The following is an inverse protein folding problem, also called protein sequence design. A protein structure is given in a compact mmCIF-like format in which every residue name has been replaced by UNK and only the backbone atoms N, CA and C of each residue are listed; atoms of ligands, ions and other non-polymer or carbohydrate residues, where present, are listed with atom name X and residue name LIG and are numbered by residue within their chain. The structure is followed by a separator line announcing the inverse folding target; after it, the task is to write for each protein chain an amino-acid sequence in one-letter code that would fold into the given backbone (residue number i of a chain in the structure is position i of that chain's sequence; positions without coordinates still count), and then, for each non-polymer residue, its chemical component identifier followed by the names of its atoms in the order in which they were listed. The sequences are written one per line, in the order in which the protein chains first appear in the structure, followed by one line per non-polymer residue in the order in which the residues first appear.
data_IF_487367765571
#
_entry.id   IF_487367765571
#
_cell.length_a   1.000
_cell.length_b   1.000
_cell.length_c   1.000
_cell.angle_alpha   90.00
_cell.angle_beta   90.00
_cell.angle_gamma   90.00
#
_symmetry.space_group_name_H-M   'P 1'
#
loop_
_entity.id
_entity.type
_entity.pdbx_description
1 polymer ?
#
# COMPACT_ATOMS: atom_id res chain seq x y z
N UNK A 1 64.90 -11.19 18.88
CA UNK A 1 63.32 -12.11 18.99
C UNK A 1 62.84 -10.89 18.09
N UNK A 2 62.20 -11.47 16.69
CA UNK A 2 61.12 -10.56 16.10
C UNK A 2 59.70 -11.52 15.64
N UNK A 3 59.32 -10.80 16.72
CA UNK A 3 57.49 -11.33 16.86
C UNK A 3 57.32 -10.68 15.04
N UNK A 4 56.09 -11.89 14.32
CA UNK A 4 55.78 -11.93 13.43
C UNK A 4 54.08 -12.14 13.99
N UNK A 5 53.57 -10.61 13.78
CA UNK A 5 52.05 -10.91 13.70
C UNK A 5 51.42 -11.74 12.57
N UNK A 6 50.97 -12.87 12.64
CA UNK A 6 50.23 -13.29 11.86
C UNK A 6 48.56 -12.78 12.07
N UNK A 7 48.31 -12.12 10.75
CA UNK A 7 46.85 -10.98 10.76
C UNK A 7 46.57 -12.18 10.39
N UNK A 8 45.30 -12.64 10.43
CA UNK A 8 43.97 -13.62 9.72
C UNK A 8 43.00 -12.58 9.52
N UNK A 9 43.43 -12.16 7.86
CA UNK A 9 41.90 -11.72 7.33
C UNK A 9 40.81 -12.74 7.38
N UNK A 10 39.80 -12.48 8.38
CA UNK A 10 38.61 -13.53 8.60
C UNK A 10 37.59 -12.36 6.85
N UNK A 11 37.84 -13.34 5.91
CA UNK A 11 36.61 -13.16 5.23
C UNK A 11 34.98 -13.38 5.60
N UNK A 12 34.40 -11.94 6.16
CA UNK A 12 33.21 -12.02 5.85
C UNK A 12 32.39 -12.46 4.78
N UNK A 13 32.06 -13.64 4.61
CA UNK A 13 31.05 -14.49 3.38
C UNK A 13 30.21 -13.60 4.09
N UNK A 14 29.62 -12.25 3.03
CA UNK A 14 27.89 -11.68 3.47
C UNK A 14 27.09 -13.39 2.87
N UNK A 15 26.28 -14.05 3.56
CA UNK A 15 25.48 -14.69 2.79
C UNK A 15 24.36 -14.08 2.27
N UNK A 16 24.59 -12.96 1.62
CA UNK A 16 23.73 -12.64 0.72
C UNK A 16 22.67 -14.01 -0.08
N UNK A 17 21.76 -14.43 -0.39
CA UNK A 17 20.86 -14.55 -0.80
C UNK A 17 21.33 -14.89 -2.40
N UNK A 18 21.35 -16.07 -3.12
CA UNK A 18 21.48 -15.78 -4.55
C UNK A 18 20.35 -15.51 -5.11
N UNK A 19 20.12 -15.23 -6.31
CA UNK A 19 18.88 -14.73 -7.71
C UNK A 19 18.28 -15.98 -7.53
N UNK A 20 18.80 -16.94 -7.57
CA UNK A 20 18.28 -18.49 -7.47
C UNK A 20 17.23 -18.67 -6.52
N UNK A 21 18.10 -18.46 -5.21
CA UNK A 21 17.32 -18.79 -4.09
C UNK A 21 15.90 -17.80 -3.61
N UNK A 22 16.11 -16.34 -4.31
CA UNK A 22 14.98 -15.13 -3.99
C UNK A 22 13.90 -15.56 -5.56
N UNK A 23 14.19 -16.00 -6.14
CA UNK A 23 13.26 -16.51 -7.35
C UNK A 23 13.08 -17.58 -7.69
N UNK A 24 13.88 -18.54 -7.24
CA UNK A 24 13.29 -20.13 -7.31
C UNK A 24 12.89 -20.75 -6.20
N UNK A 25 11.64 -21.11 -6.35
CA UNK A 25 11.17 -21.92 -5.02
C UNK A 25 11.63 -23.31 -5.01
N UNK A 26 11.92 -23.73 -3.85
CA UNK A 26 12.59 -25.29 -3.63
C UNK A 26 11.27 -25.82 -2.94
N UNK A 27 11.45 -26.96 -2.58
CA UNK A 27 10.61 -28.29 -2.18
C UNK A 27 9.78 -28.21 -1.24
N UNK A 28 10.73 -26.80 -0.17
CA UNK A 28 10.40 -26.81 1.16
C UNK A 28 9.11 -25.50 1.11
N UNK A 29 9.39 -24.77 -0.24
CA UNK A 29 8.81 -23.35 0.03
C UNK A 29 7.10 -23.80 -0.77
N UNK A 30 5.99 -22.93 0.07
CA UNK A 30 4.89 -23.36 0.32
C UNK A 30 4.84 -22.38 -0.97
N UNK A 31 3.72 -22.60 -2.00
CA UNK A 31 3.14 -21.68 -3.63
C UNK A 31 1.93 -21.35 -2.62
N UNK A 32 1.67 -21.60 -1.30
CA UNK A 32 0.63 -20.23 -0.91
C UNK A 32 1.02 -20.08 0.39
N UNK A 33 1.10 -19.06 1.09
CA UNK A 33 1.43 -18.58 2.69
C UNK A 33 0.19 -17.79 2.82
N UNK A 34 -0.65 -18.07 3.41
CA UNK A 34 -1.99 -17.52 3.93
C UNK A 34 -1.08 -16.14 4.77
N UNK A 35 -1.72 -14.85 4.56
CA UNK A 35 -1.50 -14.17 5.87
C UNK A 35 -1.30 -13.95 6.97
N UNK A 36 -0.47 -14.05 7.80
CA UNK A 36 -0.49 -14.69 8.87
C UNK A 36 -0.88 -12.85 9.97
N UNK A 37 -1.83 -13.09 10.70
CA UNK A 37 -2.54 -11.65 11.04
C UNK A 37 -1.41 -11.69 12.28
N UNK A 38 -0.79 -10.40 12.94
CA UNK A 38 -0.32 -9.61 13.73
C UNK A 38 -0.85 -9.46 14.69
N UNK A 39 -0.23 -9.80 16.12
CA UNK A 39 -1.25 -9.38 17.34
C UNK A 39 -1.42 -8.11 17.00
N UNK A 40 -2.76 -7.39 17.78
CA UNK A 40 -3.18 -5.89 17.44
C UNK A 40 -2.39 -5.59 18.97
N UNK A 41 -2.12 -4.48 18.40
CA UNK A 41 -1.02 -3.16 19.18
C UNK A 41 -2.31 -3.08 20.62
N UNK A 42 -1.39 -3.21 21.92
CA UNK A 42 -2.02 -1.88 22.80
C UNK A 42 -2.06 -0.69 22.99
N UNK A 43 -2.84 0.14 23.40
CA UNK A 43 -3.08 1.75 23.58
C UNK A 43 -1.58 1.98 23.68
N UNK A 44 -0.90 1.54 24.67
CA UNK A 44 0.78 1.55 25.09
C UNK A 44 1.63 1.64 23.95
N UNK A 45 1.26 0.70 23.41
CA UNK A 45 1.95 0.29 22.31
C UNK A 45 1.92 1.02 20.95
N UNK A 46 0.92 1.50 20.54
CA UNK A 46 0.60 2.03 19.71
C UNK A 46 1.13 3.86 20.16
N UNK A 47 0.95 4.48 20.87
CA UNK A 47 1.52 5.71 21.99
C UNK A 47 3.26 5.38 21.95
N UNK A 48 3.46 4.70 22.42
CA UNK A 48 4.74 4.27 22.34
C UNK A 48 5.87 4.21 20.74
N UNK A 49 4.85 3.51 19.98
CA UNK A 49 5.57 3.56 17.98
C UNK A 49 4.89 4.36 17.57
N UNK A 50 4.14 5.67 17.75
CA UNK A 50 3.52 6.71 16.72
C UNK A 50 4.38 7.24 15.92
N UNK A 51 4.26 7.61 15.04
CA UNK A 51 4.98 8.22 14.21
C UNK A 51 5.92 9.50 14.96
N UNK A 52 6.75 10.26 14.74
CA UNK A 52 7.30 11.28 15.54
C UNK A 52 6.79 12.32 15.11
N UNK A 53 6.21 12.72 13.67
CA UNK A 53 5.04 14.00 13.55
C UNK A 53 3.59 13.78 13.99
N UNK A 54 3.48 12.82 14.70
CA UNK A 54 2.10 12.53 15.51
C UNK A 54 2.20 13.33 16.37
N UNK A 55 1.26 13.66 16.39
CA UNK A 55 0.54 14.22 18.38
C UNK A 55 -1.09 13.73 18.69
N UNK A 56 -1.23 12.94 19.39
CA UNK A 56 -2.20 12.28 20.31
C UNK A 56 -2.70 12.83 21.31
N UNK A 57 -3.79 13.30 21.27
CA UNK A 57 -5.01 14.24 23.10
C UNK A 57 -5.91 13.30 23.03
N UNK A 58 -6.60 13.37 23.88
CA UNK A 58 -7.86 13.06 24.43
C UNK A 58 -8.82 14.23 24.19
N UNK A 59 -9.84 13.73 23.23
CA UNK A 59 -11.17 14.52 23.63
C UNK A 59 -11.75 14.77 24.91
N UNK A 60 -12.63 15.84 25.19
CA UNK A 60 -13.74 15.16 26.35
C UNK A 60 -15.00 15.71 25.75
N UNK A 61 -15.34 15.82 24.56
CA UNK A 61 -16.74 15.33 23.81
C UNK A 61 -16.03 15.16 22.52
N UNK A 62 -16.51 14.31 22.24
CA UNK A 62 -16.24 13.27 21.06
C UNK A 62 -17.69 12.42 20.29
N UNK A 63 -17.45 12.21 18.95
CA UNK A 63 -18.26 10.74 18.39
C UNK A 63 -17.06 9.90 18.43
N UNK A 64 -17.30 8.68 19.43
CA UNK A 64 -16.74 7.40 19.24
C UNK A 64 -17.28 6.51 17.86
N UNK A 65 -16.10 5.45 17.85
CA UNK A 65 -16.15 4.69 16.69
C UNK A 65 -17.52 4.12 16.33
N UNK A 66 -18.14 3.86 17.22
CA UNK A 66 -19.59 2.85 17.07
C UNK A 66 -20.46 3.52 16.34
N UNK A 67 -20.55 5.13 16.97
CA UNK A 67 -21.63 5.94 16.26
C UNK A 67 -20.92 6.85 14.64
N UNK A 68 -19.81 6.50 14.61
CA UNK A 68 -19.37 7.03 13.56
C UNK A 68 -19.53 5.79 12.10
N UNK A 69 -19.02 4.82 12.79
CA UNK A 69 -18.32 3.22 11.78
C UNK A 69 -20.15 2.66 11.45
N UNK A 70 -21.22 2.71 12.02
CA UNK A 70 -22.54 2.29 12.01
C UNK A 70 -23.37 3.36 11.20
N UNK A 71 -23.09 5.19 11.85
CA UNK A 71 -23.87 5.51 10.29
C UNK A 71 -23.17 5.55 8.66
N UNK A 72 -22.39 5.22 8.23
CA UNK A 72 -20.98 4.47 7.50
C UNK A 72 -21.55 3.36 6.84
N UNK A 73 -21.96 2.02 7.63
CA UNK A 73 -22.53 1.28 7.31
C UNK A 73 -24.16 1.10 7.23
N UNK A 74 -24.60 1.76 5.75
CA UNK A 74 -25.77 1.56 5.58
C UNK A 74 -26.44 0.23 5.01
N UNK A 75 -26.43 -0.54 6.11
CA UNK A 75 -26.67 -2.07 5.72
C UNK A 75 -28.56 -2.15 5.57
N UNK A 76 -29.40 -1.26 5.67
CA UNK A 76 -30.76 -1.41 5.97
C UNK A 76 -31.47 -0.44 5.09
N UNK A 77 -30.36 0.38 4.35
CA UNK A 77 -31.35 1.74 3.58
C UNK A 77 -32.29 0.57 2.12
N UNK A 78 -33.13 1.38 1.66
CA UNK A 78 -33.82 1.06 0.09
C UNK A 78 -32.57 1.37 -0.85
N UNK A 79 -33.24 1.07 -1.63
CA UNK A 79 -31.95 0.81 -2.85
C UNK A 79 -32.06 2.67 -3.73
N UNK A 80 -33.68 3.35 -3.30
CA UNK A 80 -33.65 4.50 -3.65
C UNK A 80 -32.80 5.40 -2.91
N UNK A 81 -32.87 5.49 -1.79
CA UNK A 81 -32.23 6.31 -0.98
C UNK A 81 -30.51 5.95 -0.64
N UNK A 82 -30.10 4.78 -0.90
CA UNK A 82 -28.63 4.16 -1.68
C UNK A 82 -28.18 5.21 -2.39
N UNK A 83 -29.06 5.00 -3.79
CA UNK A 83 -28.73 5.98 -4.92
C UNK A 83 -28.71 7.79 -4.76
N UNK A 84 -29.64 8.16 -3.95
CA UNK A 84 -30.14 9.23 -3.85
C UNK A 84 -28.40 9.91 -3.03
N UNK A 85 -28.32 9.20 -2.08
CA UNK A 85 -26.85 9.19 -1.38
C UNK A 85 -25.61 9.74 -1.96
N UNK A 86 -25.13 8.04 -2.70
CA UNK A 86 -24.53 8.37 -3.84
C UNK A 86 -24.36 9.60 -4.88
N UNK A 87 -25.74 9.76 -5.53
CA UNK A 87 -25.70 10.91 -6.33
C UNK A 87 -25.29 12.23 -5.60
N UNK A 88 -25.58 12.41 -4.16
CA UNK A 88 -25.59 13.13 -3.57
C UNK A 88 -23.88 13.41 -2.96
N UNK A 89 -23.34 12.51 -2.96
CA UNK A 89 -21.86 12.48 -2.81
C UNK A 89 -20.92 12.69 -3.69
N UNK A 90 -21.29 11.91 -4.79
CA UNK A 90 -20.68 12.21 -6.28
C UNK A 90 -20.87 13.97 -6.46
N UNK A 91 -22.00 14.31 -6.58
CA UNK A 91 -22.21 16.22 -6.44
C UNK A 91 -21.24 17.02 -5.53
N UNK A 92 -20.98 16.11 -4.70
CA UNK A 92 -20.06 16.81 -2.97
C UNK A 92 -19.03 16.81 -3.49
N UNK A 93 -18.56 15.99 -4.15
CA UNK A 93 -17.24 15.92 -4.24
C UNK A 93 -16.56 15.93 -5.51
N UNK A 94 -16.94 16.17 -6.54
CA UNK A 94 -17.28 16.32 -8.05
C UNK A 94 -16.18 16.99 -8.48
N UNK A 95 -15.83 18.55 -7.48
CA UNK A 95 -13.87 19.07 -7.67
C UNK A 95 -12.81 18.01 -7.60
N UNK A 96 -13.18 17.29 -6.47
CA UNK A 96 -11.94 16.19 -6.05
C UNK A 96 -12.06 15.14 -7.02
N UNK A 97 -13.20 14.06 -7.46
CA UNK A 97 -13.53 13.65 -8.78
C UNK A 97 -12.82 14.28 -9.92
N UNK A 98 -12.88 15.67 -10.33
CA UNK A 98 -12.43 15.65 -11.73
C UNK A 98 -11.02 16.13 -11.23
N UNK A 99 -10.08 15.76 -10.39
CA UNK A 99 -9.04 16.32 -10.26
C UNK A 99 -8.08 14.63 -9.96
N UNK A 100 -8.84 14.09 -9.09
CA UNK A 100 -8.03 12.76 -8.36
C UNK A 100 -8.48 11.57 -9.35
N UNK A 101 -9.56 11.48 -9.74
CA UNK A 101 -11.01 10.36 -11.01
C UNK A 101 -11.44 9.85 -9.38
N UNK A 102 -11.19 8.55 -9.74
CA UNK A 102 -11.84 7.45 -8.54
C UNK A 102 -10.18 7.11 -7.58
N UNK A 103 -9.33 7.38 -7.54
CA UNK A 103 -7.88 6.94 -7.02
C UNK A 103 -8.50 6.90 -5.09
N UNK A 104 -9.54 7.64 -4.62
CA UNK A 104 -9.90 7.72 -3.24
C UNK A 104 -11.73 7.77 -3.23
N UNK A 105 -11.52 7.30 -1.98
CA UNK A 105 -12.51 7.27 -1.32
C UNK A 105 -12.67 8.88 -0.80
N UNK A 106 -13.68 9.91 -0.65
CA UNK A 106 -13.57 10.81 -0.17
C UNK A 106 -14.67 10.99 1.03
N UNK A 107 -13.99 11.63 2.37
CA UNK A 107 -14.90 11.77 3.37
C UNK A 107 -14.37 13.69 3.93
N UNK A 108 -15.42 14.03 5.14
CA UNK A 108 -15.25 15.44 5.25
C UNK A 108 -14.48 16.36 4.39
N UNK A 109 -15.68 16.88 3.61
CA UNK A 109 -14.90 18.22 2.93
C UNK A 109 -14.51 19.91 3.97
N UNK A 110 -13.49 20.43 3.39
CA UNK A 110 -13.41 21.86 4.56
C UNK A 110 -13.16 23.31 3.16
N UNK A 111 -13.49 24.26 3.26
CA UNK A 111 -13.13 25.42 2.06
C UNK A 111 -12.60 26.20 3.19
N UNK A 112 -11.41 27.09 2.85
CA UNK A 112 -10.91 27.77 3.48
C UNK A 112 -10.04 29.23 2.42
N UNK A 113 -10.94 30.00 1.98
CA UNK A 113 -10.16 31.47 0.85
C UNK A 113 -10.51 30.22 -0.63
N UNK A 114 -9.50 30.31 -1.31
CA UNK A 114 -9.32 29.28 -2.97
C UNK A 114 -8.78 27.97 -2.43
N UNK A 115 -8.82 27.54 -1.28
CA UNK A 115 -8.22 26.51 -1.54
C UNK A 115 -9.22 25.18 -0.68
N UNK A 116 -9.73 24.42 -1.24
CA UNK A 116 -10.42 23.17 -0.92
C UNK A 116 -9.58 22.08 -0.23
N UNK A 117 -10.00 21.50 1.21
CA UNK A 117 -9.60 20.01 1.53
C UNK A 117 -10.61 19.20 1.98
N UNK A 118 -10.25 17.86 1.26
CA UNK A 118 -10.96 16.54 2.05
C UNK A 118 -10.01 15.63 2.44
N UNK A 119 -10.61 14.82 3.11
CA UNK A 119 -9.94 13.36 3.18
C UNK A 119 -10.29 12.59 2.19
N UNK A 120 -9.24 11.85 1.89
CA UNK A 120 -9.19 10.78 0.92
C UNK A 120 -8.54 9.47 2.02
N UNK A 121 -9.04 8.32 1.26
CA UNK A 121 -8.70 7.20 1.83
C UNK A 121 -8.77 6.17 0.57
N UNK A 122 -7.27 5.15 0.19
CA UNK A 122 -7.26 4.49 -0.77
C UNK A 122 -7.06 3.40 0.09
N UNK A 123 -6.66 2.21 -0.63
CA UNK A 123 -6.00 0.56 -0.25
C UNK A 123 -4.80 1.32 0.46
N UNK A 124 -4.06 2.17 -0.31
CA UNK A 124 -2.83 2.34 1.02
C UNK A 124 -2.75 3.61 2.51
N UNK A 125 -3.64 3.77 2.59
CA UNK A 125 -3.78 4.68 3.67
C UNK A 125 -4.87 6.21 3.22
N UNK A 126 -4.61 6.88 4.25
CA UNK A 126 -5.15 8.35 4.31
C UNK A 126 -4.46 9.20 3.93
N UNK A 127 -5.05 10.03 3.55
CA UNK A 127 -4.95 11.04 2.44
C UNK A 127 -5.25 12.41 3.06
N UNK A 128 -4.44 13.73 2.68
CA UNK A 128 -4.90 15.26 3.05
C UNK A 128 -5.10 14.76 1.56
N UNK A 129 -6.55 15.40 0.89
CA UNK A 129 -6.66 16.25 -0.70
C UNK A 129 -6.45 17.71 -0.38
N UNK A 130 -5.86 18.02 -1.25
CA UNK A 130 -5.81 19.63 -1.50
C UNK A 130 -5.97 20.53 -3.23
N UNK A 131 -7.16 21.17 -2.82
CA UNK A 131 -6.80 21.95 -4.49
C UNK A 131 -7.10 23.65 -4.11
N UNK A 132 -5.42 23.79 -4.61
CA UNK A 132 -5.24 25.41 -4.36
C UNK A 132 -4.74 25.62 -5.68
N UNK A 133 -6.01 27.33 -6.06
CA UNK A 133 -5.88 27.82 -7.23
C UNK A 133 -6.15 27.00 -8.48
N UNK A 134 -6.68 25.68 -8.42
CA UNK A 134 -7.13 24.68 -9.48
C UNK A 134 -5.86 23.60 -9.53
N UNK A 135 -4.95 23.86 -8.78
CA UNK A 135 -3.84 23.10 -8.58
C UNK A 135 -4.47 21.41 -7.77
N UNK A 136 -4.36 20.25 -7.99
CA UNK A 136 -4.40 19.29 -7.19
C UNK A 136 -2.84 18.89 -6.45
N UNK A 137 -3.15 18.65 -5.09
CA UNK A 137 -2.08 17.99 -4.42
C UNK A 137 -2.71 17.21 -3.23
N UNK A 138 -2.40 15.70 -3.23
CA UNK A 138 -2.97 14.38 -2.28
C UNK A 138 -1.65 14.41 -1.29
N UNK A 139 -1.73 14.10 -0.01
CA UNK A 139 -0.38 14.21 0.82
C UNK A 139 -0.66 12.48 1.70
N UNK A 140 -0.12 11.80 1.81
CA UNK A 140 0.07 10.43 2.68
C UNK A 140 0.44 11.25 4.05
N UNK A 141 -0.80 10.57 4.53
CA UNK A 141 -0.81 11.03 6.40
C UNK A 141 -0.42 10.08 6.92
N UNK A 142 0.53 8.67 6.46
CA UNK A 142 0.92 7.65 7.08
C UNK A 142 0.59 6.93 8.41
N UNK A 143 -0.53 6.75 8.97
CA UNK A 143 -1.63 6.46 9.88
C UNK A 143 -2.08 5.05 9.20
N UNK A 144 -1.71 4.09 10.23
CA UNK A 144 -1.97 2.56 9.77
C UNK A 144 -3.41 2.77 9.90
N UNK A 145 -4.21 1.81 9.19
CA UNK A 145 -5.71 0.97 9.24
C UNK A 145 -5.35 0.27 10.56
N UNK A 146 -4.57 -0.01 10.66
CA UNK A 146 -4.95 -1.72 11.62
C UNK A 146 -4.79 -0.71 13.10
N UNK A 147 -4.53 0.53 13.36
CA UNK A 147 -4.56 1.15 14.92
C UNK A 147 -5.13 2.41 14.63
N UNK A 148 -5.13 3.39 14.20
CA UNK A 148 -5.73 4.85 13.48
C UNK A 148 -6.70 4.27 12.83
N UNK A 149 -8.24 4.72 13.61
CA UNK A 149 -9.52 4.97 12.32
C UNK A 149 -9.68 6.76 12.43
N UNK A 150 -9.83 6.93 11.71
CA UNK A 150 -10.34 8.51 11.96
C UNK A 150 -11.95 8.66 11.51
N UNK A 151 -12.99 9.75 11.59
CA UNK A 151 -13.98 9.87 11.71
C UNK A 151 -14.29 10.11 10.31
N UNK A 152 -14.71 9.65 9.90
CA UNK A 152 -15.97 9.59 8.58
C UNK A 152 -16.17 11.21 8.48
N UNK A 153 -17.13 11.88 9.21
CA UNK A 153 -17.54 12.91 9.78
C UNK A 153 -16.32 13.73 11.10
N UNK A 154 -16.01 14.72 10.60
CA UNK A 154 -15.40 15.46 11.93
C UNK A 154 -16.54 17.09 12.00
N UNK A 155 -16.51 16.86 13.17
CA UNK A 155 -17.35 17.69 14.26
C UNK A 155 -16.49 19.64 14.06
N UNK A 156 -15.45 19.16 13.92
CA UNK A 156 -14.32 20.44 13.65
C UNK A 156 -13.70 20.41 12.27
N UNK A 157 -13.46 22.08 12.29
CA UNK A 157 -12.60 22.17 10.84
C UNK A 157 -10.90 21.07 11.01
N UNK A 158 -10.96 20.04 10.27
CA UNK A 158 -10.01 19.48 9.47
C UNK A 158 -8.36 20.65 9.25
N UNK A 159 -8.53 21.49 9.27
CA UNK A 159 -7.36 22.38 9.04
C UNK A 159 -7.36 23.64 9.90
N UNK A 160 -7.05 23.96 11.14
CA UNK A 160 -6.53 24.77 11.77
C UNK A 160 -5.23 25.03 12.43
N UNK A 161 -5.09 26.02 12.30
CA UNK A 161 -4.14 27.11 12.76
C UNK A 161 -2.55 26.16 12.99
N UNK A 162 -2.66 26.03 11.23
CA UNK A 162 -1.17 25.31 10.49
C UNK A 162 -1.21 23.67 10.78
N UNK A 163 -2.11 23.37 11.47
CA UNK A 163 -2.54 21.66 11.60
C UNK A 163 -3.55 21.36 10.73
N UNK A 164 -3.19 20.53 10.42
CA UNK A 164 -4.39 18.25 9.90
C UNK A 164 -4.29 18.09 11.31
N UNK A 165 -5.54 18.25 11.53
CA UNK A 165 -6.66 17.65 12.96
C UNK A 165 -7.50 16.72 12.50
N UNK A 166 -7.75 15.31 13.41
CA UNK A 166 -8.20 14.24 12.86
C UNK A 166 -8.94 13.55 13.99
N UNK A 167 -10.58 14.15 14.34
CA UNK A 167 -11.31 13.57 15.62
C UNK A 167 -11.23 11.64 15.15
N UNK A 168 -10.93 10.74 15.88
CA UNK A 168 -11.07 9.62 15.58
C UNK A 168 -11.02 8.71 16.86
N UNK A 169 -10.38 7.27 16.30
CA UNK A 169 -10.44 6.21 17.47
C UNK A 169 -8.73 5.26 17.45
N UNK A 170 -8.49 5.46 18.57
CA UNK A 170 -7.38 4.17 18.56
C UNK A 170 -8.36 3.00 18.38
N UNK A 171 -8.07 1.73 17.64
CA UNK A 171 -8.81 0.62 17.01
C UNK A 171 -7.69 -0.57 17.24
N UNK A 172 -8.46 -2.03 17.14
CA UNK A 172 -8.15 -3.11 16.54
C UNK A 172 -8.57 -3.38 15.38
N UNK A 173 -7.77 -4.54 14.58
CA UNK A 173 -8.52 -5.14 14.03
C UNK A 173 -9.11 -6.52 14.69
N UNK A 174 -10.27 -6.63 14.07
CA UNK A 174 -11.54 -8.13 14.50
C UNK A 174 -11.99 -8.70 13.35
N UNK A 175 -11.33 -9.89 13.13
CA UNK A 175 -12.14 -10.78 12.03
C UNK A 175 -13.42 -11.45 11.98
N UNK A 176 -14.06 -11.03 10.87
CA UNK A 176 -15.30 -11.74 10.99
C UNK A 176 -15.07 -13.14 9.65
N UNK A 177 -15.66 -13.99 11.23
CA UNK A 177 -15.89 -15.56 10.68
C UNK A 177 -16.65 -15.83 9.50
N UNK A 178 -16.04 -16.85 8.22
CA UNK A 178 -16.48 -17.05 7.45
C UNK A 178 -16.26 -15.94 5.97
N UNK A 179 -15.34 -14.33 6.25
CA UNK A 179 -15.30 -13.96 4.99
C UNK A 179 -13.72 -13.61 5.64
N UNK A 180 -13.18 -14.37 4.90
CA UNK A 180 -11.51 -14.29 4.43
C UNK A 180 -11.22 -12.75 3.91
N UNK A 181 -10.31 -12.15 4.09
CA UNK A 181 -9.81 -10.61 4.23
C UNK A 181 -10.95 -9.45 4.04
N UNK A 182 -11.68 -10.09 5.03
CA UNK A 182 -12.37 -8.96 5.36
C UNK A 182 -12.22 -8.50 6.75
N UNK A 183 -11.94 -7.13 6.75
CA UNK A 183 -11.58 -6.57 8.62
C UNK A 183 -12.60 -5.45 8.94
N UNK A 184 -12.85 -6.22 10.17
CA UNK A 184 -13.81 -4.99 11.35
C UNK A 184 -12.54 -4.37 11.99
N UNK A 185 -13.42 -3.35 12.73
CA UNK A 185 -12.98 -2.91 13.69
C UNK A 185 -13.38 -3.01 14.83
N UNK A 186 -12.95 -2.80 16.15
CA UNK A 186 -13.16 -2.39 17.52
C UNK A 186 -12.32 -1.40 17.61
N UNK A 187 -12.71 -0.24 18.58
CA UNK A 187 -12.33 0.92 19.19
C UNK A 187 -11.92 0.25 20.34
N UNK A 188 -10.27 0.89 20.48
CA UNK A 188 -9.53 0.37 22.08
C UNK A 188 -9.59 1.30 22.94
N UNK A 189 -9.54 2.72 22.16
CA UNK A 189 -9.49 3.75 22.84
C UNK A 189 -10.43 5.12 22.30
N UNK A 190 -11.70 5.07 22.37
CA UNK A 190 -12.08 6.52 21.50
C UNK A 190 -11.69 7.87 22.08
N UNK A 191 -12.04 9.04 21.32
CA UNK A 191 -12.01 10.42 21.58
C UNK A 191 -10.60 10.94 21.06
N UNK A 192 -10.18 10.72 20.34
CA UNK A 192 -8.56 10.92 19.71
C UNK A 192 -8.88 12.52 19.02
N UNK A 193 -7.50 12.88 19.23
CA UNK A 193 -7.42 14.39 18.34
C UNK A 193 -6.19 13.44 17.34
N UNK A 194 -5.77 13.33 16.60
CA UNK A 194 -4.92 13.13 15.82
C UNK A 194 -4.21 14.70 14.80
N UNK A 195 -2.69 15.14 15.64
CA UNK A 195 -2.28 16.47 15.24
C UNK A 195 -1.22 16.15 14.52
N UNK A 196 -1.36 16.71 13.35
CA UNK A 196 0.33 16.78 12.41
C UNK A 196 0.14 18.34 11.84
N UNK A 197 1.67 18.35 12.05
CA UNK A 197 1.64 19.94 11.13
C UNK A 197 1.80 19.77 9.96
N UNK A 198 0.94 20.80 9.51
CA UNK A 198 0.91 20.72 7.85
C UNK A 198 2.19 21.12 7.08
N UNK A 199 3.42 21.60 7.52
CA UNK A 199 4.81 21.62 7.38
C UNK A 199 5.89 20.39 6.84
N UNK A 200 5.02 19.03 8.09
CA UNK A 200 5.69 18.42 7.83
C UNK A 200 5.05 17.36 7.21
N UNK A 201 3.64 17.15 6.58
CA UNK A 201 2.86 16.46 6.10
C UNK A 201 2.80 16.81 4.69
N UNK A 202 3.51 18.05 4.56
CA UNK A 202 3.31 18.43 3.16
C UNK A 202 4.78 18.48 2.92
N UNK A 203 5.84 18.24 3.58
CA UNK A 203 6.72 17.90 3.11
C UNK A 203 7.47 17.18 1.73
N UNK A 204 8.03 17.32 1.12
CA UNK A 204 8.61 17.13 -0.35
C UNK A 204 9.83 17.22 -0.47
N UNK A 205 10.72 16.56 -0.19
CA UNK A 205 12.36 16.89 -0.02
C UNK A 205 12.59 17.37 -0.63
N UNK A 206 12.79 16.21 -2.22
CA UNK A 206 13.19 16.33 -3.39
C UNK A 206 12.15 16.89 -4.55
N UNK A 207 10.76 17.38 -4.18
CA UNK A 207 10.17 18.36 -5.45
C UNK A 207 9.67 17.44 -6.21
N UNK A 208 9.48 15.91 -6.41
CA UNK A 208 9.11 15.21 -7.31
C UNK A 208 7.24 15.13 -7.43
N UNK A 209 6.48 15.39 -6.30
CA UNK A 209 5.42 15.07 -6.16
C UNK A 209 4.87 14.26 -4.79
N UNK A 210 5.63 12.91 -4.62
CA UNK A 210 4.99 12.80 -3.51
C UNK A 210 5.74 13.09 -1.96
N UNK A 211 4.85 13.13 -0.83
CA UNK A 211 5.41 13.86 0.51
C UNK A 211 6.16 12.68 0.90
N UNK A 212 7.66 13.15 2.15
CA UNK A 212 8.68 12.41 2.30
C UNK A 212 7.77 11.60 3.66
N UNK A 213 6.67 11.05 4.15
CA UNK A 213 5.96 10.48 4.54
C UNK A 213 5.62 9.03 4.27
N UNK A 214 4.70 9.73 2.74
CA UNK A 214 4.82 8.13 1.44
C UNK A 214 5.67 7.84 1.26
N UNK A 215 7.12 8.34 0.92
CA UNK A 215 8.48 7.80 0.68
C UNK A 215 8.63 6.94 1.54
N UNK A 216 9.13 7.47 3.19
CA UNK A 216 9.35 6.56 3.94
C UNK A 216 8.53 5.59 4.36
N UNK A 217 7.07 5.72 4.25
CA UNK A 217 6.32 4.54 4.47
C UNK A 217 6.27 3.59 3.50
N UNK A 218 7.27 3.61 2.38
CA UNK A 218 6.74 2.44 1.12
C UNK A 218 8.25 2.36 0.99
N UNK A 219 9.34 2.91 1.25
CA UNK A 219 10.73 2.21 0.83
C UNK A 219 11.48 3.10 -0.33
N UNK A 220 10.91 4.65 -0.63
CA UNK A 220 11.62 5.39 -1.49
C UNK A 220 12.26 6.34 -0.77
N UNK A 221 13.18 7.16 -1.34
CA UNK A 221 14.37 7.78 -1.02
C UNK A 221 13.44 9.30 -1.01
N UNK A 222 13.56 10.65 0.14
CA UNK A 222 13.03 11.83 -0.13
C UNK A 222 13.60 12.73 -0.45
N UNK A 223 14.69 12.53 -0.56
CA UNK A 223 16.26 13.03 -1.02
C UNK A 223 16.18 13.06 -2.76
N UNK A 224 15.59 12.02 -3.37
CA UNK A 224 16.24 11.50 -4.61
C UNK A 224 14.82 11.33 -5.26
N UNK A 225 14.13 12.06 -6.47
CA UNK A 225 13.13 12.37 -7.23
C UNK A 225 13.20 11.00 -7.90
N UNK A 226 14.48 10.37 -8.00
CA UNK A 226 14.85 9.20 -8.93
C UNK A 226 15.44 8.17 -8.03
N UNK A 227 14.38 7.22 -7.62
CA UNK A 227 15.00 6.09 -6.10
C UNK A 227 15.83 4.98 -6.87
N UNK A 228 15.44 4.63 -7.83
CA UNK A 228 16.34 3.74 -8.39
C UNK A 228 17.26 4.08 -9.57
N UNK A 229 17.15 5.29 -9.79
CA UNK A 229 18.63 6.08 -10.82
C UNK A 229 18.08 5.41 -12.10
N UNK A 230 17.34 5.58 -12.82
CA UNK A 230 17.09 4.73 -13.78
C UNK A 230 16.30 6.25 -15.28
N UNK A 231 16.09 6.99 -14.42
CA UNK A 231 15.91 8.88 -15.14
C UNK A 231 14.80 9.14 -15.45
N UNK A 232 13.50 8.36 -14.57
CA UNK A 232 12.26 8.82 -14.32
C UNK A 232 12.55 9.19 -13.19
N UNK A 233 11.03 10.05 -12.56
CA UNK A 233 10.93 10.23 -11.04
C UNK A 233 9.98 9.33 -10.81
N UNK A 234 10.45 9.26 -9.15
CA UNK A 234 9.00 8.46 -9.05
C UNK A 234 8.14 8.59 -8.95
N UNK A 235 7.34 10.03 -8.84
CA UNK A 235 6.17 10.36 -9.32
C UNK A 235 5.77 10.15 -10.18
N UNK A 236 6.52 9.85 -11.26
CA UNK A 236 6.01 9.82 -13.05
C UNK A 236 6.38 8.18 -12.98
N UNK A 237 7.06 7.48 -12.70
CA UNK A 237 7.42 5.62 -12.70
C UNK A 237 6.55 5.27 -12.21
N UNK A 238 6.17 4.07 -12.97
CA UNK A 238 5.38 2.87 -12.74
C UNK A 238 5.86 1.72 -11.64
N UNK A 239 7.47 1.77 -11.84
CA UNK A 239 8.12 0.95 -10.68
C UNK A 239 9.39 1.69 -10.09
N UNK A 240 9.01 2.35 -9.23
CA UNK A 240 10.16 3.55 -9.03
C UNK A 240 10.90 2.76 -7.69
N UNK A 241 11.01 1.93 -7.64
CA UNK A 241 11.74 0.98 -6.93
C UNK A 241 12.87 0.43 -7.38
N UNK A 242 12.66 0.04 -8.78
CA UNK A 242 13.45 -0.76 -9.50
C UNK A 242 13.12 -0.40 -10.62
N UNK A 243 14.92 -0.51 -11.74
CA UNK A 243 14.99 -0.57 -12.69
C UNK A 243 14.27 -1.58 -13.93
N UNK A 244 13.39 -0.99 -14.46
CA UNK A 244 13.01 -2.28 -15.55
C UNK A 244 13.65 -2.91 -16.45
N UNK A 245 13.93 -3.94 -16.45
CA UNK A 245 15.12 -4.69 -17.32
C UNK A 245 14.33 -5.97 -17.59
N UNK A 246 13.93 -5.99 -19.16
CA UNK A 246 13.40 -6.99 -20.11
C UNK A 246 14.62 -8.01 -20.04
N UNK A 247 13.70 -9.56 -19.58
CA UNK A 247 14.10 -11.11 -19.71
C UNK A 247 13.22 -12.21 -19.48
N UNK A 248 13.07 -12.86 -20.10
CA UNK A 248 12.18 -13.94 -20.21
C UNK A 248 11.68 -13.72 -18.89
N UNK A 249 11.93 -14.25 -17.34
CA UNK A 249 11.55 -14.09 -16.29
C UNK A 249 10.65 -12.81 -15.83
N UNK A 250 11.05 -11.64 -16.10
CA UNK A 250 10.46 -10.25 -15.71
C UNK A 250 8.86 -10.52 -16.98
N UNK A 251 9.17 -10.77 -18.13
CA UNK A 251 7.83 -11.00 -19.07
C UNK A 251 7.09 -12.03 -18.97
N UNK A 252 7.27 -13.51 -17.97
CA UNK A 252 6.58 -14.09 -17.04
C UNK A 252 5.64 -13.03 -15.91
N UNK A 253 6.84 -12.66 -15.22
CA UNK A 253 5.95 -12.08 -14.01
C UNK A 253 4.81 -10.60 -14.61
N UNK A 254 5.32 -10.31 -16.08
CA UNK A 254 4.72 -9.24 -16.35
C UNK A 254 3.02 -9.77 -16.80
N UNK A 255 2.96 -10.68 -17.36
CA UNK A 255 1.39 -11.72 -17.53
C UNK A 255 1.04 -11.94 -16.31
N UNK A 256 1.49 -12.26 -15.55
CA UNK A 256 0.95 -12.21 -13.99
C UNK A 256 -0.05 -11.00 -13.71
N UNK A 257 0.97 -9.58 -13.69
CA UNK A 257 0.20 -8.40 -13.65
C UNK A 257 -1.15 -8.09 -13.70
N UNK A 258 -2.01 -7.72 -12.94
CA UNK A 258 -3.30 -7.17 -13.31
C UNK A 258 -3.06 -6.31 -14.38
N UNK A 259 -4.11 -6.86 -15.72
CA UNK A 259 -4.17 -6.58 -16.97
C UNK A 259 -5.63 -5.99 -16.87
N UNK A 260 -6.26 -4.44 -16.40
CA UNK A 260 -7.24 -4.09 -16.95
C UNK A 260 -7.51 -3.92 -18.28
N UNK A 261 -7.75 -4.98 -18.90
CA UNK A 261 -8.63 -5.19 -20.23
C UNK A 261 -9.88 -4.55 -20.33
N UNK A 262 -10.32 -3.35 -20.46
CA UNK A 262 -11.44 -2.44 -20.93
C UNK A 262 -11.48 -1.46 -19.78
N UNK A 263 -10.63 -1.03 -18.58
CA UNK A 263 -11.00 0.42 -18.25
C UNK A 263 -11.09 1.37 -19.64
N UNK A 264 -12.15 2.43 -19.34
CA UNK A 264 -11.56 4.05 -20.26
C UNK A 264 -10.81 4.59 -19.10
N UNK A 265 -10.12 4.54 -18.42
CA UNK A 265 -8.73 5.43 -17.70
C UNK A 265 -7.72 4.67 -18.05
N UNK A 266 -6.86 5.63 -18.33
CA UNK A 266 -5.35 5.71 -18.45
C UNK A 266 -5.16 5.06 -17.27
N UNK A 267 -4.28 3.73 -16.89
CA UNK A 267 -3.99 3.39 -15.41
C UNK A 267 -2.34 4.15 -15.20
N UNK A 268 -2.31 4.61 -15.84
CA UNK A 268 -0.83 5.46 -16.01
C UNK A 268 -0.85 6.58 -15.61
N UNK A 269 -1.95 7.46 -15.89
CA UNK A 269 -2.23 8.57 -15.13
C UNK A 269 -2.60 8.36 -13.43
N UNK A 270 -2.73 7.07 -12.67
CA UNK A 270 -3.38 6.64 -11.53
C UNK A 270 -2.48 7.12 -10.71
N UNK A 271 -1.70 8.49 -10.66
CA UNK A 271 -0.46 8.53 -9.67
C UNK A 271 -0.13 8.28 -8.13
N UNK A 272 -1.12 8.13 -7.48
CA UNK A 272 -2.25 7.54 -6.25
C UNK A 272 -2.54 6.29 -5.75
N UNK A 273 -2.81 5.25 -6.98
CA UNK A 273 -3.16 3.80 -6.92
C UNK A 273 -1.65 2.79 -7.53
N UNK A 274 -1.84 2.13 -6.65
CA UNK A 274 -0.88 1.30 -6.46
C UNK A 274 -0.72 -0.12 -6.09
N UNK A 275 -0.31 -1.23 -6.62
CA UNK A 275 -0.47 -2.21 -6.44
C UNK A 275 0.97 -2.87 -5.62
N UNK A 276 0.62 -3.17 -4.31
CA UNK A 276 1.67 -3.72 -3.19
C UNK A 276 1.82 -5.03 -4.03
N UNK A 277 2.98 -5.53 -3.74
CA UNK A 277 3.54 -7.26 -3.76
C UNK A 277 4.59 -7.41 -2.68
N UNK A 278 4.33 -8.34 -2.42
CA UNK A 278 5.25 -9.10 -0.87
C UNK A 278 5.82 -9.69 -2.00
N UNK A 279 7.58 -9.37 -1.94
CA UNK A 279 8.63 -10.26 -3.08
C UNK A 279 10.13 -9.75 -2.87
N UNK A 280 11.52 -10.92 -2.10
CA UNK A 280 12.48 -10.59 -2.40
C UNK A 280 12.83 -10.82 -3.88
N UNK A 281 12.09 -10.89 -4.84
CA UNK A 281 12.74 -11.75 -6.30
C UNK A 281 12.65 -10.82 -7.12
N UNK A 282 14.66 -11.15 -7.86
CA UNK A 282 14.90 -9.75 -8.37
C UNK A 282 14.01 -9.53 -9.87
N UNK A 283 13.68 -10.76 -10.21
CA UNK A 283 12.97 -10.57 -11.46
C UNK A 283 12.07 -10.17 -11.36
N UNK A 284 10.72 -10.24 -10.63
CA UNK A 284 9.29 -9.88 -9.87
C UNK A 284 10.08 -8.11 -10.11
N UNK A 285 10.84 -7.69 -9.28
CA UNK A 285 11.39 -6.42 -9.05
C UNK A 285 11.11 -5.42 -9.94
N UNK A 286 12.17 -6.17 -11.19
CA UNK A 286 12.47 -5.44 -12.57
C UNK A 286 11.65 -5.09 -13.60
N UNK A 287 10.17 -5.64 -13.47
CA UNK A 287 8.84 -5.79 -14.47
C UNK A 287 9.01 -4.83 -14.96
N UNK A 288 8.29 -4.32 -16.33
CA UNK A 288 7.92 -3.22 -16.82
C UNK A 288 5.79 -3.34 -17.03
N UNK A 289 5.90 -2.75 -15.50
CA UNK A 289 4.26 -2.94 -15.43
C UNK A 289 3.23 -1.60 -16.32
N UNK A 290 1.73 -2.31 -16.51
CA UNK A 290 1.28 -1.06 -17.04
C UNK A 290 0.20 -0.20 -15.83
N UNK A 291 0.77 -0.62 -15.01
CA UNK A 291 0.30 0.20 -13.50
C UNK A 291 1.09 0.62 -12.22
N UNK A 292 1.00 1.22 -11.88
CA UNK A 292 2.06 1.43 -10.63
C UNK A 292 2.44 0.02 -9.81
N UNK A 293 3.23 -0.28 -9.44
CA UNK A 293 3.15 -1.37 -8.24
C UNK A 293 4.28 -0.73 -7.28
N UNK A 294 4.39 -1.31 -6.51
CA UNK A 294 5.98 -1.26 -4.72
C UNK A 294 5.87 -2.31 -4.66
N UNK A 295 7.09 -2.59 -3.73
CA UNK A 295 7.31 -4.42 -3.45
C UNK A 295 7.58 -3.80 -1.93
N UNK A 296 7.28 -4.76 -1.28
CA UNK A 296 7.15 -5.11 0.56
C UNK A 296 8.64 -6.21 0.75
N UNK A 297 9.37 -5.88 1.54
CA UNK A 297 10.49 -7.36 1.87
C UNK A 297 9.68 -8.50 2.60
N UNK A 298 9.91 -9.70 1.99
CA UNK A 298 9.64 -10.89 2.76
C UNK A 298 9.44 -10.99 4.19
N UNK A 299 10.87 -10.44 4.47
CA UNK A 299 11.45 -10.11 5.68
C UNK A 299 10.57 -9.13 6.44
N UNK A 300 9.74 -9.13 7.94
CA UNK A 300 9.09 -8.05 8.61
C UNK A 300 10.46 -7.15 9.09
N UNK A 301 11.62 -8.01 9.47
CA UNK A 301 12.67 -7.17 10.04
C UNK A 301 13.41 -6.06 8.60
N UNK A 302 12.88 -6.24 7.82
CA UNK A 302 13.57 -5.44 6.37
C UNK A 302 12.45 -4.17 5.60
N UNK A 303 11.15 -4.87 6.46
CA UNK A 303 9.99 -3.44 5.97
C UNK A 303 9.90 -2.48 7.02
N UNK A 304 9.48 -1.19 6.56
CA UNK A 304 9.39 -0.22 7.09
C UNK A 304 8.23 -0.56 8.06
N UNK A 305 8.14 0.98 9.17
CA UNK A 305 7.13 -0.04 10.42
C UNK A 305 5.62 0.45 9.52
N UNK A 306 5.12 1.51 8.54
CA UNK A 306 3.97 1.19 8.05
C UNK A 306 3.56 0.23 7.32
N UNK A 307 4.52 -0.57 6.11
CA UNK A 307 3.97 -1.73 5.96
C UNK A 307 4.05 -2.73 6.21
N UNK A 308 5.03 -3.26 7.34
CA UNK A 308 4.80 -4.07 8.47
C UNK A 308 3.78 -4.04 9.52
N UNK A 309 3.03 -3.17 9.74
CA UNK A 309 1.91 -2.84 10.48
C UNK A 309 0.14 -2.70 9.87
N UNK A 310 0.64 -2.34 8.57
CA UNK A 310 -0.42 -2.04 7.48
C UNK A 310 -0.38 -2.85 6.30
N UNK A 311 -1.71 -4.11 6.20
CA UNK A 311 -1.64 -5.12 5.24
C UNK A 311 -2.17 -4.10 3.86
N UNK A 312 -1.18 -3.94 3.30
CA UNK A 312 -1.10 -2.98 1.70
C UNK A 312 -1.27 -4.09 0.68
N UNK A 313 -0.80 -5.57 0.95
CA UNK A 313 -1.16 -6.54 -0.29
C UNK A 313 -2.59 -6.98 -0.60
N UNK A 314 -2.72 -7.16 -1.68
CA UNK A 314 -4.67 -7.44 -2.00
C UNK A 314 -4.14 -8.59 -2.48
N UNK A 315 -2.93 -9.51 -3.24
CA UNK A 315 -2.56 -10.54 -4.06
C UNK A 315 -1.08 -10.84 -3.82
N UNK A 316 -0.62 -11.65 -4.27
CA UNK A 316 0.98 -12.35 -4.71
C UNK A 316 0.85 -13.22 -5.62
N UNK A 317 2.13 -13.07 -6.30
CA UNK A 317 2.36 -14.07 -7.29
C UNK A 317 4.06 -14.79 -6.58
N UNK A 318 3.37 -16.13 -6.93
CA UNK A 318 4.91 -16.75 -6.16
C UNK A 318 6.11 -16.83 -6.93
N UNK A 319 7.30 -17.21 -5.95
CA UNK A 319 8.36 -17.55 -6.75
C UNK A 319 8.25 -18.74 -7.97
N UNK A 320 9.04 -18.98 -8.76
CA UNK A 320 8.86 -19.38 -9.91
C UNK A 320 9.40 -21.12 -9.94
N UNK A 321 8.66 -21.92 -9.84
CA UNK A 321 8.68 -23.24 -9.56
C UNK A 321 9.40 -24.28 -11.05
N UNK A 322 10.43 -24.44 -10.93
CA UNK A 322 11.38 -25.76 -12.05
C UNK A 322 10.50 -26.94 -12.15
N UNK A 323 10.19 -27.27 -13.10
CA UNK A 323 9.85 -28.34 -13.32
C UNK A 323 11.12 -29.68 -13.26
N UNK A 324 11.11 -30.78 -12.74
CA UNK A 324 12.43 -31.65 -12.70
C UNK A 324 12.89 -32.41 -14.09
N UNK A 325 11.65 -32.32 -14.84
CA UNK A 325 12.00 -33.67 -15.67
C UNK A 325 11.77 -32.60 -16.95
N UNK A 326 11.51 -31.64 -17.10
CA UNK A 326 11.23 -30.44 -18.24
C UNK A 326 12.32 -29.68 -18.13
N UNK A 327 13.40 -28.84 -18.60
CA UNK A 327 14.24 -27.92 -18.38
C UNK A 327 13.37 -26.67 -18.61
N UNK A 328 12.36 -26.45 -19.18
CA UNK A 328 11.94 -25.40 -20.04
C UNK A 328 10.49 -24.93 -19.82
N UNK A 329 10.27 -25.71 -18.51
CA UNK A 329 8.81 -25.78 -18.04
C UNK A 329 8.94 -25.25 -16.74
N UNK A 330 8.00 -24.34 -16.53
CA UNK A 330 8.21 -23.58 -14.66
C UNK A 330 6.45 -23.60 -14.32
N UNK A 331 6.22 -23.61 -13.19
CA UNK A 331 5.25 -23.24 -12.03
C UNK A 331 5.07 -22.06 -11.52
N UNK A 332 4.20 -20.95 -11.41
CA UNK A 332 4.17 -20.37 -11.10
C UNK A 332 2.24 -19.58 -10.36
N UNK A 333 2.30 -19.50 -8.90
CA UNK A 333 1.08 -19.18 -8.90
C UNK A 333 0.59 -17.93 -8.55
N UNK A 334 -0.64 -17.41 -9.19
CA UNK A 334 -1.28 -16.18 -8.77
C UNK A 334 -2.10 -16.13 -7.89
N UNK A 335 -2.56 -15.25 -6.30
CA UNK A 335 -3.46 -15.00 -5.71
C UNK A 335 -3.94 -14.11 -5.30
N UNK A 336 -5.32 -14.15 -5.54
CA UNK A 336 -5.85 -12.49 -4.24
C UNK A 336 -6.27 -13.13 -3.14
N UNK A 337 -7.35 -12.03 -2.36
CA UNK A 337 -7.88 -12.50 -1.10
C UNK A 337 -9.24 -13.66 -1.25
N UNK A 338 -9.34 -13.98 -2.56
CA UNK A 338 -10.64 -14.91 -2.20
C UNK A 338 -10.30 -16.22 -3.34
N UNK A 339 -8.87 -16.28 -4.13
CA UNK A 339 -8.72 -16.98 -4.94
C UNK A 339 -7.15 -17.25 -5.07
N UNK A 340 -6.90 -18.56 -5.21
CA UNK A 340 -5.51 -18.78 -5.92
C UNK A 340 -5.81 -19.71 -7.19
N UNK A 341 -5.02 -19.23 -8.25
CA UNK A 341 -4.79 -19.81 -9.68
C UNK A 341 -3.08 -20.47 -9.67
N UNK A 342 -2.85 -21.72 -10.15
CA UNK A 342 -1.53 -22.22 -10.88
C UNK A 342 -1.58 -22.36 -11.98
N UNK A 343 -0.10 -22.12 -12.54
CA UNK A 343 -0.01 -21.86 -13.77
C UNK A 343 0.95 -22.68 -14.12
N UNK A 344 1.13 -23.16 -15.40
CA UNK A 344 2.07 -24.08 -16.03
C UNK A 344 2.40 -23.06 -16.94
N UNK A 345 4.37 -22.72 -17.00
CA UNK A 345 4.70 -21.81 -18.01
C UNK A 345 5.47 -21.99 -19.15
N UNK A 346 5.32 -22.35 -20.00
CA UNK A 346 6.53 -22.73 -20.82
C UNK A 346 7.00 -22.60 -21.55
N UNK A 347 8.23 -21.14 -21.70
CA UNK A 347 8.85 -20.87 -23.03
C UNK A 347 8.84 -21.07 -24.25
N UNK A 348 7.90 -21.10 -25.43
CA UNK A 348 8.19 -21.43 -26.80
C UNK A 348 8.31 -20.53 -27.69
N UNK A 349 9.01 -20.48 -28.76
CA UNK A 349 9.34 -19.64 -29.77
C UNK A 349 10.04 -18.02 -29.14
N UNK A 350 10.33 -18.26 -28.08
CA UNK A 350 10.46 -16.61 -27.69
C UNK A 350 9.54 -15.81 -26.66
N UNK A 351 8.64 -16.49 -26.56
CA UNK A 351 6.57 -16.15 -25.89
C UNK A 351 6.64 -17.29 -24.56
N UNK A 352 6.37 -16.75 -23.54
CA UNK A 352 5.68 -17.46 -22.61
C UNK A 352 4.13 -17.82 -23.02
N UNK A 353 4.27 -19.36 -22.97
CA UNK A 353 2.92 -20.36 -22.83
C UNK A 353 2.25 -20.32 -21.70
N UNK A 354 1.22 -19.40 -21.13
CA UNK A 354 0.56 -19.78 -19.91
C UNK A 354 -1.01 -21.01 -19.97
N UNK A 355 -0.64 -21.68 -19.45
CA UNK A 355 -1.60 -22.95 -18.90
C UNK A 355 -2.22 -22.82 -17.67
N UNK A 356 -3.07 -22.29 -17.20
CA UNK A 356 -4.35 -22.51 -15.89
C UNK A 356 -3.66 -24.12 -15.74
N UNK A 357 -3.75 -24.86 -14.53
CA UNK A 357 -3.53 -26.39 -14.40
C UNK A 357 -4.11 -26.47 -12.88
N UNK A 358 -4.61 -25.36 -12.21
CA UNK A 358 -5.22 -25.95 -11.35
C UNK A 358 -5.49 -24.45 -10.30
N UNK A 359 -6.31 -24.59 -9.16
CA UNK A 359 -6.77 -23.02 -8.22
C UNK A 359 -7.93 -23.48 -7.70
N UNK A 360 -8.18 -23.14 -6.20
CA UNK A 360 -8.86 -22.67 -5.42
C UNK A 360 -9.56 -21.62 -5.49
N UNK A 361 -11.20 -21.53 -5.08
CA UNK A 361 -11.54 -20.51 -4.80
C UNK A 361 -12.04 -20.73 -3.21
N UNK A 362 -11.80 -19.52 -2.42
CA UNK A 362 -11.23 -19.68 -1.27
C UNK A 362 -12.87 -19.15 -0.52
#
# INVERSE_FOLDING_TARGET
MRILYFIAFILLFSCSRSVEDRCFANHHDQTFKSYTEKEPLTVKEILEHKPGYLEITDLKQYRNFKEDSIQSRHYDESEELSEKRWKTHEEDYKVFKAKFSDQFLFSHKQETGNTAYALGRNELGFWLLKIENNKPHAYFVGLSFSHYYMNTLQEQPIIKDGFLQLQGSLVKIVKVDGLPGYDDYSAISDGKLFKISLKELTRDSDHDGYNDIFEQSFGLNPNSKDTDGDGMSDFDDLNPMFTSVKNKFTELYELLLPTYAQTTVDLKELHYTFTVFESDCDYFHQVSPDERVLFSPESDRKKTFYVNMTDVTRGSISKIKKDKTHPDRFYISKSGSSFVNDYSAEYENGKWVLNVIGGIII
#
